data_IF_615225068812
#
_entry.id   IF_615225068812
#
_cell.length_a   1.000
_cell.length_b   1.000
_cell.length_c   1.000
_cell.angle_alpha   90.00
_cell.angle_beta   90.00
_cell.angle_gamma   90.00
#
_symmetry.space_group_name_H-M   'P 1'
#
loop_
_entity.id
_entity.type
_entity.pdbx_description
1 polymer ?
#
# COMPACT_ATOMS: atom_id res chain seq x y z
N UNK A 1 -14.24 -9.70 -0.01
CA UNK A 1 -13.81 -8.59 0.00
C UNK A 1 -12.54 -7.56 -0.85
N UNK A 2 -12.25 -7.17 -1.24
CA UNK A 2 -10.98 -6.24 -1.61
C UNK A 2 -9.90 -6.50 -0.41
N UNK A 3 -8.50 -6.86 -0.64
CA UNK A 3 -7.75 -7.27 0.89
C UNK A 3 -7.07 -5.73 0.09
N UNK A 4 -6.59 -4.78 1.23
CA UNK A 4 -5.65 -3.81 1.25
C UNK A 4 -4.51 -4.61 1.05
N UNK A 5 -3.42 -3.89 0.57
CA UNK A 5 -1.65 -3.82 0.30
C UNK A 5 -1.64 -5.24 -0.95
N UNK A 6 -2.55 -5.31 -1.30
CA UNK A 6 -2.52 -6.46 -2.39
C UNK A 6 -2.72 -5.48 -3.72
N UNK A 7 -2.10 -6.29 -5.03
CA UNK A 7 -3.17 -6.18 -6.50
C UNK A 7 -4.15 -7.05 -6.84
N UNK A 8 -5.08 -6.60 -7.35
CA UNK A 8 -5.89 -7.31 -7.73
C UNK A 8 -6.21 -7.15 -9.29
N UNK A 9 -6.91 -8.15 -9.89
CA UNK A 9 -7.13 -7.79 -11.58
C UNK A 9 -9.06 -7.54 -11.51
N UNK A 10 -9.47 -6.35 -11.64
CA UNK A 10 -10.61 -6.14 -11.48
C UNK A 10 -11.29 -5.60 -12.90
N UNK A 11 -12.46 -5.78 -12.76
CA UNK A 11 -13.11 -5.26 -14.52
C UNK A 11 -13.62 -4.10 -14.08
N UNK A 12 -13.76 -2.92 -14.89
CA UNK A 12 -14.39 -1.77 -15.16
C UNK A 12 -15.66 -2.32 -15.23
N UNK A 13 -16.87 -1.53 -14.41
CA UNK A 13 -18.01 -1.70 -14.54
C UNK A 13 -18.72 -0.05 -14.66
N UNK A 14 -18.43 0.79 -13.97
CA UNK A 14 -19.00 1.86 -14.59
C UNK A 14 -17.32 3.11 -14.65
N UNK A 15 -17.89 3.91 -15.45
CA UNK A 15 -17.45 5.56 -15.71
C UNK A 15 -18.50 6.56 -15.23
N UNK A 16 -17.53 7.52 -13.89
CA UNK A 16 -18.28 8.26 -13.30
C UNK A 16 -17.73 9.55 -12.99
N UNK A 17 -18.09 10.66 -11.80
CA UNK A 17 -17.02 11.42 -12.46
C UNK A 17 -16.33 11.40 -11.23
N UNK A 18 -16.24 10.95 -10.16
CA UNK A 18 -14.86 10.52 -9.24
C UNK A 18 -13.68 9.96 -10.20
N UNK A 19 -14.27 9.08 -11.16
CA UNK A 19 -13.13 8.12 -11.80
C UNK A 19 -13.90 6.48 -12.08
N UNK A 20 -13.35 5.76 -12.61
CA UNK A 20 -13.82 4.50 -12.46
C UNK A 20 -14.18 3.42 -11.46
N UNK A 21 -15.21 3.13 -11.31
CA UNK A 21 -15.28 1.61 -10.43
C UNK A 21 -15.29 0.64 -10.86
N UNK A 22 -14.38 -0.61 -10.35
CA UNK A 22 -13.98 -1.18 -10.72
C UNK A 22 -14.48 -2.41 -9.98
N UNK A 23 -14.85 -3.29 -10.27
CA UNK A 23 -15.78 -5.09 -9.81
C UNK A 23 -15.18 -5.82 -9.74
N UNK A 24 -14.88 -7.05 -8.95
CA UNK A 24 -14.32 -8.23 -9.13
C UNK A 24 -15.88 -9.43 -9.10
N UNK A 25 -15.04 -10.86 -9.91
CA UNK A 25 -16.31 -11.81 -9.58
C UNK A 25 -17.90 -11.79 -8.75
N UNK A 26 -17.02 -11.41 -7.56
CA UNK A 26 -18.10 -11.47 -6.31
C UNK A 26 -18.88 -10.24 -5.89
N UNK A 27 -19.32 -9.20 -7.18
CA UNK A 27 -19.07 -7.96 -7.36
C UNK A 27 -19.27 -6.89 -5.61
N UNK A 28 -17.54 -7.29 -5.30
CA UNK A 28 -16.55 -6.25 -4.38
C UNK A 28 -16.31 -4.92 -5.14
N UNK A 29 -16.56 -3.53 -4.99
CA UNK A 29 -16.23 -2.52 -5.98
C UNK A 29 -15.08 -1.95 -5.05
N UNK A 30 -14.00 -0.81 -5.75
CA UNK A 30 -13.37 0.06 -5.61
C UNK A 30 -13.06 0.92 -6.59
N UNK A 31 -13.42 2.42 -6.19
CA UNK A 31 -12.69 3.44 -7.03
C UNK A 31 -11.21 3.47 -7.42
N UNK A 32 -11.07 3.62 -8.59
CA UNK A 32 -9.81 4.15 -9.26
C UNK A 32 -10.05 5.75 -9.83
N UNK A 33 -9.73 6.49 -8.95
CA UNK A 33 -9.87 8.05 -9.00
C UNK A 33 -9.28 8.34 -10.87
N UNK A 34 -9.62 9.71 -11.45
CA UNK A 34 -9.47 10.08 -12.81
C UNK A 34 -8.35 10.13 -12.80
N UNK A 35 -7.00 10.44 -12.11
CA UNK A 35 -5.70 10.48 -12.40
C UNK A 35 -5.21 9.49 -12.45
N UNK A 36 -5.80 8.28 -11.97
CA UNK A 36 -4.51 6.84 -11.95
C UNK A 36 -5.52 6.20 -13.61
N UNK A 37 -6.90 6.90 -14.03
CA UNK A 37 -7.42 6.39 -15.33
C UNK A 37 -6.04 6.18 -16.34
N UNK A 38 -6.26 4.58 -17.12
CA UNK A 38 -5.50 4.87 -18.13
C UNK A 38 -6.03 5.54 -19.43
N UNK A 39 -5.15 5.97 -20.51
CA UNK A 39 -5.38 6.95 -21.66
C UNK A 39 -6.38 6.33 -22.46
N UNK A 40 -6.57 5.34 -22.40
CA UNK A 40 -7.47 4.38 -22.90
C UNK A 40 -8.43 3.15 -22.29
N UNK A 41 -9.56 3.08 -22.59
CA UNK A 41 -10.14 1.74 -21.75
C UNK A 41 -11.37 1.77 -22.35
N UNK A 42 -12.00 0.79 -22.12
CA UNK A 42 -13.14 0.27 -22.78
C UNK A 42 -14.09 0.04 -21.45
N UNK A 43 -15.38 -0.81 -20.94
CA UNK A 43 -15.85 -1.20 -20.11
C UNK A 43 -16.11 -2.64 -20.51
N UNK A 44 -15.97 -3.34 -18.90
CA UNK A 44 -15.63 -4.53 -18.84
C UNK A 44 -13.95 -4.85 -19.13
N UNK A 45 -12.90 -4.16 -19.72
CA UNK A 45 -11.68 -4.43 -19.42
C UNK A 45 -11.49 -4.85 -17.77
N UNK A 46 -10.25 -5.77 -17.76
CA UNK A 46 -9.63 -5.86 -16.69
C UNK A 46 -8.13 -5.01 -16.56
N UNK A 47 -8.11 -4.33 -15.54
CA UNK A 47 -7.04 -3.95 -14.80
C UNK A 47 -6.32 -4.42 -13.37
N UNK A 48 -5.34 -4.58 -13.86
CA UNK A 48 -4.18 -4.68 -12.35
C UNK A 48 -4.32 -3.40 -11.57
N UNK A 49 -4.49 -3.35 -10.30
CA UNK A 49 -4.67 -2.20 -9.48
C UNK A 49 -4.03 -2.55 -8.13
N UNK A 50 -3.35 -1.78 -7.31
CA UNK A 50 -3.14 -1.96 -6.05
C UNK A 50 -4.31 -1.58 -4.97
N UNK A 51 -4.52 -1.74 -4.35
CA UNK A 51 -5.90 -1.75 -3.58
C UNK A 51 -5.17 -1.01 -2.21
N UNK A 52 -5.48 0.40 -1.79
CA UNK A 52 -5.25 0.76 -0.55
C UNK A 52 -6.12 1.90 0.45
N UNK A 53 -5.70 2.32 1.51
CA UNK A 53 -6.75 3.62 2.13
C UNK A 53 -6.13 4.45 1.53
N UNK A 54 -6.84 5.67 1.33
CA UNK A 54 -6.49 6.74 0.99
C UNK A 54 -6.27 7.75 2.44
N UNK A 55 -6.43 9.43 2.00
CA UNK A 55 -5.99 9.97 3.28
C UNK A 55 -7.20 9.93 3.85
N UNK A 56 -8.70 9.83 3.63
CA UNK A 56 -9.80 9.85 4.46
C UNK A 56 -10.53 8.44 4.63
N UNK A 57 -8.90 7.19 4.78
CA UNK A 57 -9.66 5.93 5.09
C UNK A 57 -10.51 5.37 4.11
N UNK A 58 -10.70 5.50 3.15
CA UNK A 58 -11.50 4.57 2.24
C UNK A 58 -11.01 3.91 1.43
N UNK A 59 -11.02 2.81 1.21
CA UNK A 59 -10.41 1.83 -0.15
C UNK A 59 -10.77 2.44 -1.12
N UNK A 60 -9.36 2.74 -1.88
CA UNK A 60 -9.21 2.94 -3.10
C UNK A 60 -8.38 2.08 -3.59
N UNK A 61 -8.40 2.13 -5.27
CA UNK A 61 -7.26 1.48 -6.26
C UNK A 61 -6.74 2.44 -6.75
N UNK A 62 -5.46 2.20 -7.03
CA UNK A 62 -4.29 2.66 -7.90
C UNK A 62 -3.60 2.18 -9.16
N UNK A 63 -3.40 2.58 -10.55
CA UNK A 63 -1.97 1.83 -10.99
C UNK A 63 -1.11 2.21 -10.84
N UNK A 64 -0.82 3.22 -9.57
CA UNK A 64 0.62 3.24 -9.24
C UNK A 64 1.24 2.21 -8.72
N UNK A 65 2.76 1.60 -8.83
CA UNK A 65 3.36 0.70 -8.25
C UNK A 65 3.76 0.91 -6.78
N UNK A 66 3.53 0.41 -5.39
CA UNK A 66 4.26 1.14 -4.46
C UNK A 66 5.32 0.48 -4.07
N UNK A 67 6.34 0.61 -3.85
CA UNK A 67 7.82 0.15 -3.68
C UNK A 67 7.95 -1.48 -2.87
N UNK A 68 6.59 -1.12 -1.76
CA UNK A 68 6.47 -2.64 -1.05
C UNK A 68 4.80 -2.75 -1.03
N UNK A 69 4.45 -4.06 -0.72
CA UNK A 69 3.07 -4.16 -0.49
C UNK A 69 2.99 -5.16 0.92
N UNK A 70 1.70 -4.92 1.05
CA UNK A 70 1.84 -5.66 2.20
C UNK A 70 2.63 -7.29 2.38
N UNK A 71 3.18 -7.36 3.32
CA UNK A 71 3.64 -8.33 4.06
C UNK A 71 5.51 -8.19 3.33
N UNK A 72 5.87 -7.35 3.07
CA UNK A 72 7.23 -7.73 2.23
C UNK A 72 8.11 -6.28 2.72
N UNK A 73 9.80 -6.84 2.83
CA UNK A 73 10.50 -5.79 3.09
C UNK A 73 11.01 -4.70 2.26
N UNK A 74 10.64 -3.53 2.41
CA UNK A 74 11.88 -2.44 1.05
C UNK A 74 12.38 -1.65 1.96
N UNK A 75 13.37 -0.80 1.58
CA UNK A 75 14.48 0.07 1.72
C UNK A 75 13.76 1.42 1.36
N UNK A 76 12.74 2.26 1.99
CA UNK A 76 12.73 3.22 1.93
C UNK A 76 12.93 4.53 2.37
N UNK A 77 12.69 5.60 1.79
CA UNK A 77 13.09 7.12 1.99
C UNK A 77 12.13 7.44 3.40
N UNK A 78 12.88 8.45 4.60
CA UNK A 78 11.89 9.06 5.01
C UNK A 78 11.64 10.63 4.48
N UNK A 79 10.96 10.97 4.27
CA UNK A 79 10.30 12.12 3.14
C UNK A 79 9.77 12.95 4.34
N UNK A 80 9.05 12.83 5.85
CA UNK A 80 8.76 13.75 6.58
C UNK A 80 9.14 13.05 7.98
N UNK A 81 8.92 13.44 8.90
CA UNK A 81 8.75 13.16 10.48
C UNK A 81 7.67 14.43 11.04
N UNK A 82 7.06 13.71 11.73
CA UNK A 82 5.60 14.48 12.58
C UNK A 82 5.54 13.98 14.19
N UNK A 83 5.30 14.45 14.94
CA UNK A 83 4.56 14.52 16.39
C UNK A 83 4.34 12.54 16.77
N UNK A 84 3.81 11.88 15.50
CA UNK A 84 3.26 10.54 15.88
C UNK A 84 4.24 9.83 15.16
N UNK A 85 4.65 10.04 14.22
CA UNK A 85 6.11 8.91 13.40
C UNK A 85 6.68 9.29 12.69
N UNK A 86 7.24 8.77 11.79
CA UNK A 86 7.57 8.94 10.47
C UNK A 86 7.01 8.76 8.97
N UNK A 87 6.82 8.94 8.19
CA UNK A 87 6.43 9.04 6.94
C UNK A 87 7.70 8.85 5.88
N UNK A 88 7.83 7.50 5.33
CA UNK A 88 8.19 7.09 4.10
C UNK A 88 7.56 6.99 2.47
N UNK A 89 8.76 7.32 1.88
CA UNK A 89 8.04 7.32 0.44
C UNK A 89 7.64 6.11 -0.15
N UNK A 90 5.95 5.78 -0.51
CA UNK A 90 6.10 4.14 -0.60
C UNK A 90 6.34 4.28 -2.50
N UNK A 91 5.99 5.50 -2.72
CA UNK A 91 5.76 5.44 -4.08
C UNK A 91 4.51 5.54 -5.04
N UNK A 92 3.27 5.79 -3.30
CA UNK A 92 2.07 6.59 -3.82
C UNK A 92 1.96 7.77 -3.56
N UNK A 93 0.96 8.37 -3.55
CA UNK A 93 0.77 9.66 -3.18
C UNK A 93 0.44 9.85 -1.58
N UNK A 94 -0.19 8.83 -0.88
CA UNK A 94 -0.18 8.64 0.48
C UNK A 94 1.27 7.89 0.74
N UNK A 95 1.64 8.53 1.97
CA UNK A 95 3.24 7.73 2.52
C UNK A 95 3.23 6.93 3.08
N UNK A 96 3.94 5.81 3.58
CA UNK A 96 3.98 4.96 4.67
C UNK A 96 4.19 4.80 5.77
N UNK A 97 3.32 4.84 6.79
CA UNK A 97 3.00 5.72 8.00
C UNK A 97 4.17 4.65 8.72
N UNK A 98 5.06 5.36 9.51
CA UNK A 98 6.24 4.21 10.93
C UNK A 98 5.71 4.92 12.26
N UNK A 99 4.87 4.47 13.25
CA UNK A 99 4.83 5.25 14.47
C UNK A 99 6.45 4.61 15.02
N UNK A 100 6.44 5.76 16.08
CA UNK A 100 7.34 5.89 16.96
C UNK A 100 7.78 4.49 17.95
N UNK A 101 6.88 3.68 18.32
CA UNK A 101 6.54 2.22 18.73
C UNK A 101 7.32 1.38 17.63
N UNK A 102 7.42 1.46 17.01
CA UNK A 102 7.49 0.95 15.67
C UNK A 102 9.24 0.99 14.99
N UNK A 103 9.76 2.15 15.46
CA UNK A 103 11.19 2.93 14.88
C UNK A 103 11.88 2.13 16.09
N UNK A 104 13.42 1.54 15.36
CA UNK A 104 13.88 1.06 16.37
C UNK A 104 15.04 2.48 16.46
N UNK A 105 15.57 2.55 15.59
CA UNK A 105 15.95 4.38 16.17
C UNK A 105 14.70 5.55 14.93
N UNK A 106 14.92 6.42 16.29
CA UNK A 106 14.39 7.59 15.28
C UNK A 106 14.57 8.12 14.25
N UNK A 107 13.64 7.90 13.17
CA UNK A 107 13.83 8.22 11.86
C UNK A 107 14.05 9.62 11.62
N UNK A 108 15.05 9.83 10.35
CA UNK A 108 15.06 11.43 10.18
C UNK A 108 14.77 11.36 8.61
N UNK A 109 14.05 12.82 8.20
CA UNK A 109 13.62 13.29 6.78
C UNK A 109 15.62 13.12 5.87
N UNK A 110 15.33 12.76 5.26
CA UNK A 110 16.09 12.14 3.97
C UNK A 110 17.10 11.04 3.96
N UNK A 111 16.63 10.17 5.52
CA UNK A 111 17.50 8.97 5.46
C UNK A 111 16.60 8.21 4.58
N UNK A 112 17.26 6.77 4.71
CA UNK A 112 16.67 5.74 4.38
C UNK A 112 16.67 4.57 5.34
N UNK A 113 15.68 3.48 5.47
CA UNK A 113 15.26 2.82 6.51
C UNK A 113 14.71 1.25 6.31
N UNK A 114 15.62 0.30 6.65
CA UNK A 114 14.58 -1.33 6.19
C UNK A 114 13.57 -1.06 6.73
N UNK A 115 11.96 -1.52 5.92
CA UNK A 115 11.52 -1.55 6.74
C UNK A 115 10.63 -2.92 6.55
N UNK A 116 9.35 -3.60 7.33
CA UNK A 116 8.11 -4.27 6.94
C UNK A 116 6.88 -3.73 6.65
N UNK A 117 6.36 -4.09 5.88
CA UNK A 117 5.11 -3.70 5.85
C UNK A 117 3.97 -4.34 6.20
N UNK A 118 3.21 -3.95 6.96
CA UNK A 118 2.35 -4.70 7.92
C UNK A 118 0.29 -3.86 8.36
N UNK A 119 -0.44 -4.96 8.02
CA UNK A 119 -1.67 -4.56 8.46
C UNK A 119 -1.91 -4.13 9.75
N UNK A 120 -2.27 -3.20 10.55
CA UNK A 120 -2.71 -2.89 11.94
C UNK A 120 -4.08 -3.55 12.12
N UNK A 121 -4.61 -4.60 12.43
CA UNK A 121 -5.47 -5.20 12.85
C UNK A 121 -6.72 -4.07 13.59
N UNK A 122 -5.43 -3.64 14.26
CA UNK A 122 -6.96 -2.62 15.28
C UNK A 122 -7.46 -1.64 14.54
N UNK A 123 -6.75 -0.84 13.57
CA UNK A 123 -7.05 0.12 12.61
C UNK A 123 -6.85 -0.14 11.18
N UNK A 124 -7.18 -1.13 10.97
CA UNK A 124 -7.27 -1.74 9.50
C UNK A 124 -6.16 -0.74 8.01
N UNK A 125 -5.30 0.05 9.22
CA UNK A 125 -4.29 -0.04 7.98
C UNK A 125 -3.04 -0.34 7.91
N UNK A 126 -2.55 -0.02 6.70
CA UNK A 126 -0.82 -0.24 6.27
C UNK A 126 -0.08 0.29 6.94
N UNK A 127 0.79 -0.57 7.52
CA UNK A 127 2.25 0.50 8.35
C UNK A 127 3.51 -0.42 8.19
N UNK A 128 4.59 0.28 8.37
CA UNK A 128 5.60 -0.17 8.18
C UNK A 128 6.26 -0.03 9.97
N UNK A 129 7.61 -1.33 9.79
CA UNK A 129 7.88 -1.48 10.94
C UNK A 129 9.72 -1.27 10.99
N UNK A 130 10.67 -1.14 11.64
CA UNK A 130 12.07 -1.00 11.14
C UNK A 130 12.23 -1.83 12.15
N UNK A 131 11.55 -2.59 12.92
CA UNK A 131 12.12 -3.42 14.36
C UNK A 131 11.84 -5.13 13.53
N UNK A 132 12.16 -5.14 12.22
CA UNK A 132 12.45 -6.62 11.07
C UNK A 132 12.55 -7.42 11.75
N UNK A 133 12.87 -7.65 13.32
CA UNK A 133 12.99 -9.09 13.65
C UNK A 133 11.59 -9.42 14.04
N UNK A 134 10.63 -8.87 14.52
CA UNK A 134 9.35 -9.48 14.88
C UNK A 134 8.92 -9.72 13.80
N UNK A 135 9.19 -9.65 12.22
CA UNK A 135 8.43 -9.93 11.06
C UNK A 135 9.40 -11.42 10.35
N UNK A 136 10.05 -11.49 11.24
CA UNK A 136 11.09 -12.20 10.05
C UNK A 136 11.22 -13.97 11.03
N UNK A 137 10.98 -14.86 10.30
CA UNK A 137 10.93 -16.51 10.41
C UNK A 137 12.16 -16.74 9.92
N UNK A 138 13.12 -17.97 10.71
CA UNK A 138 14.31 -18.59 10.06
C UNK A 138 13.81 -20.07 10.73
N UNK A 139 12.91 -20.40 10.93
CA UNK A 139 12.40 -21.57 11.26
C UNK A 139 12.50 -22.86 10.01
N UNK A 140 12.64 -21.73 8.07
CA UNK A 140 13.02 -23.01 7.32
C UNK A 140 14.10 -21.95 6.42
N UNK A 141 14.77 -22.49 6.41
CA UNK A 141 16.16 -21.66 5.76
C UNK A 141 15.85 -22.28 4.09
N UNK A 142 15.52 -21.01 3.29
CA UNK A 142 15.71 -21.85 1.91
C UNK A 142 16.70 -21.15 0.78
N UNK A 143 17.51 -20.56 1.49
CA UNK A 143 19.04 -20.11 1.05
C UNK A 143 20.06 -21.55 0.69
N UNK A 144 20.52 -21.63 -0.38
CA UNK A 144 21.59 -22.02 -0.89
C UNK A 144 22.95 -21.18 -0.59
N UNK A 145 23.97 -22.23 0.14
CA UNK A 145 25.38 -21.90 0.33
C UNK A 145 25.85 -21.27 -0.42
#
# INVERSE_FOLDING_TARGET
MLTIGEYHILKIDRDTEPGLFLKDSEGNEVLLPNKYKPETYELEDELEVFVYLDHEERPVATTLKPFIKLDEFGYLKCVEVSDIGAFLDWGLEKHLFVPFKEQVTKMRKGDRYLVFCYLDELTGRLVASSKTNAFLDNSELTVEP
#
